data_IF_084671305349
#
_entry.id   IF_084671305349
#
_cell.length_a   1.000
_cell.length_b   1.000
_cell.length_c   1.000
_cell.angle_alpha   90.00
_cell.angle_beta   90.00
_cell.angle_gamma   90.00
#
_symmetry.space_group_name_H-M   'P 1'
#
loop_
_entity.id
_entity.type
_entity.pdbx_description
1 polymer ?
#
# COMPACT_ATOMS: atom_id res chain seq x y z
N UNK A 1 -2.68 0.13 0.76
CA UNK A 1 -2.55 -0.70 1.71
C UNK A 1 -3.39 -2.17 1.58
N UNK A 2 -2.73 -3.00 1.23
CA UNK A 2 -3.21 -4.42 1.37
C UNK A 2 -3.23 -5.23 2.39
N UNK A 3 -3.91 -5.67 2.90
CA UNK A 3 -4.75 -6.25 3.68
C UNK A 3 -4.35 -7.71 3.66
N UNK A 4 -3.54 -8.80 4.65
CA UNK A 4 -3.47 -10.21 4.41
C UNK A 4 -4.25 -10.50 5.14
N UNK A 5 -4.71 -11.97 5.39
CA UNK A 5 -5.58 -12.26 6.36
C UNK A 5 -4.45 -12.34 7.60
N UNK A 6 -5.04 -12.30 9.20
CA UNK A 6 -4.72 -12.52 10.50
C UNK A 6 -3.57 -13.85 10.63
N UNK A 7 -2.30 -13.96 10.40
CA UNK A 7 -1.19 -14.67 10.25
C UNK A 7 -0.17 -14.58 10.26
N UNK A 8 0.30 -14.22 8.61
CA UNK A 8 1.31 -14.28 7.74
C UNK A 8 2.71 -13.35 8.62
N UNK A 9 3.66 -13.74 8.31
CA UNK A 9 5.36 -12.96 9.05
C UNK A 9 5.96 -12.15 7.77
N UNK A 10 5.76 -11.10 7.67
CA UNK A 10 6.25 -10.36 6.76
C UNK A 10 6.06 -8.98 6.82
N UNK A 11 4.89 -8.33 7.82
CA UNK A 11 4.35 -7.42 7.91
C UNK A 11 5.52 -6.05 7.96
N UNK A 12 5.48 -4.60 7.13
CA UNK A 12 6.41 -3.93 7.18
C UNK A 12 5.28 -3.02 7.60
N UNK A 13 6.31 -2.20 8.97
CA UNK A 13 5.82 -1.15 9.88
C UNK A 13 5.93 0.45 8.76
N UNK A 14 4.83 0.55 8.95
CA UNK A 14 4.55 2.37 8.58
C UNK A 14 4.09 3.40 9.63
N UNK A 15 4.90 4.34 9.13
CA UNK A 15 5.08 5.40 10.40
C UNK A 15 4.25 6.69 10.23
N UNK A 16 3.08 6.98 10.55
CA UNK A 16 2.40 8.53 9.79
C UNK A 16 2.57 9.39 10.79
N UNK A 17 3.23 10.13 10.16
CA UNK A 17 3.47 11.23 10.99
C UNK A 17 2.40 12.47 10.63
N UNK A 18 1.51 12.63 11.22
CA UNK A 18 -0.27 13.55 11.13
C UNK A 18 0.80 15.20 11.37
N UNK A 19 0.83 16.44 10.73
CA UNK A 19 0.68 17.51 10.58
C UNK A 19 0.57 18.20 11.51
N UNK A 20 0.48 17.89 12.85
CA UNK A 20 0.51 18.69 14.03
C UNK A 20 1.87 18.52 14.82
N UNK A 21 2.39 17.57 14.86
CA UNK A 21 3.30 17.89 15.91
C UNK A 21 4.41 16.78 15.21
N UNK A 22 5.98 17.33 14.91
CA UNK A 22 6.85 16.91 14.19
C UNK A 22 7.21 15.09 15.50
N UNK A 23 7.61 14.21 15.10
CA UNK A 23 7.22 13.31 15.91
C UNK A 23 9.25 12.93 15.48
N UNK A 24 10.36 12.96 16.22
CA UNK A 24 11.25 11.90 15.73
C UNK A 24 11.59 10.64 15.84
N UNK A 25 11.95 9.91 15.11
CA UNK A 25 11.90 8.24 15.36
C UNK A 25 13.56 7.79 15.27
N UNK A 26 13.99 7.26 16.32
CA UNK A 26 15.54 6.89 16.49
C UNK A 26 15.27 5.39 16.22
N UNK A 27 15.86 5.01 14.94
CA UNK A 27 16.31 3.57 14.85
C UNK A 27 16.93 3.11 15.86
N UNK A 28 15.95 2.92 17.35
CA UNK A 28 17.50 2.41 18.73
C UNK A 28 16.67 2.62 19.80
N UNK A 29 15.23 1.79 20.02
CA UNK A 29 14.91 1.60 21.43
C UNK A 29 14.42 2.50 22.14
N UNK A 30 13.90 3.57 21.66
CA UNK A 30 12.98 4.21 22.67
C UNK A 30 11.34 4.15 22.10
N UNK A 31 10.79 3.85 23.46
CA UNK A 31 9.22 4.05 23.41
C UNK A 31 9.01 5.60 23.64
N UNK A 32 8.99 6.50 22.46
CA UNK A 32 8.66 7.59 22.59
C UNK A 32 6.60 7.89 23.06
N UNK A 33 6.54 8.58 23.74
CA UNK A 33 4.66 8.84 24.00
C UNK A 33 4.32 9.50 22.88
N UNK A 34 3.55 9.27 22.23
CA UNK A 34 2.79 10.00 20.74
C UNK A 34 3.23 9.08 19.57
N UNK A 35 3.87 8.36 19.38
CA UNK A 35 3.89 7.88 18.35
C UNK A 35 2.71 6.58 18.18
N UNK A 36 1.69 6.55 17.32
CA UNK A 36 0.83 5.67 16.41
C UNK A 36 1.33 4.42 15.61
N UNK A 37 1.43 3.71 16.00
CA UNK A 37 2.09 2.43 15.56
C UNK A 37 1.49 1.46 14.42
N UNK A 38 1.43 1.54 12.93
CA UNK A 38 0.66 1.01 12.22
C UNK A 38 1.23 -0.87 11.78
N UNK A 39 0.53 -1.74 11.63
CA UNK A 39 0.90 -2.80 11.26
C UNK A 39 -0.08 -3.10 10.11
N UNK A 40 0.98 -3.07 8.77
CA UNK A 40 0.64 -2.98 7.27
C UNK A 40 1.12 -4.25 6.53
N UNK A 41 0.88 -4.96 5.65
CA UNK A 41 1.28 -6.32 4.95
C UNK A 41 2.69 -5.35 3.72
N UNK A 42 1.76 -4.28 3.19
CA UNK A 42 3.28 -3.65 2.38
C UNK A 42 3.11 -2.24 2.26
N UNK A 43 4.02 -1.78 2.28
CA UNK A 43 4.15 -0.16 2.71
C UNK A 43 5.19 0.39 1.02
N UNK A 44 5.19 0.92 0.40
CA UNK A 44 5.60 1.62 -0.50
C UNK A 44 5.71 3.32 -0.29
N UNK A 45 7.26 3.42 -1.15
CA UNK A 45 7.93 4.72 -0.92
C UNK A 45 7.61 5.29 -2.37
N UNK A 46 8.56 6.65 -2.37
CA UNK A 46 8.47 7.69 -3.23
C UNK A 46 9.28 6.62 -4.29
N UNK A 47 10.10 6.05 -4.60
CA UNK A 47 10.92 5.75 -5.17
C UNK A 47 10.32 4.19 -5.82
N UNK A 48 9.05 3.74 -5.33
CA UNK A 48 8.62 2.01 -5.98
C UNK A 48 7.43 2.37 -6.75
N UNK A 49 7.18 1.95 -7.62
CA UNK A 49 6.60 2.18 -9.38
C UNK A 49 5.08 1.41 -8.79
N UNK A 50 4.13 2.40 -9.34
CA UNK A 50 2.76 1.08 -9.56
C UNK A 50 2.87 0.07 -10.21
N UNK A 51 4.03 -0.54 -11.29
CA UNK A 51 3.99 -1.69 -11.16
C UNK A 51 5.03 -2.53 -10.45
N UNK A 52 5.82 -2.22 -9.23
CA UNK A 52 5.94 -2.70 -8.38
C UNK A 52 4.75 -2.78 -7.17
N UNK A 53 3.80 -2.19 -6.72
CA UNK A 53 2.26 -1.87 -6.49
C UNK A 53 1.69 -3.62 -7.18
N UNK A 54 1.54 -3.09 -8.13
CA UNK A 54 0.73 -4.37 -8.85
C UNK A 54 1.74 -5.89 -8.42
N UNK A 55 2.38 -6.34 -8.66
CA UNK A 55 3.35 -6.80 -8.79
C UNK A 55 3.17 -7.70 -7.49
N UNK A 56 3.64 -6.83 -6.22
CA UNK A 56 3.35 -7.38 -4.79
C UNK A 56 1.90 -7.58 -4.14
N UNK A 57 1.00 -7.05 -4.47
CA UNK A 57 -0.43 -6.53 -3.86
C UNK A 57 -1.33 -6.82 -4.76
N UNK A 58 -1.34 -6.87 -6.26
CA UNK A 58 -2.35 -6.92 -6.83
C UNK A 58 -2.36 -8.33 -7.90
N UNK A 59 -0.73 -8.84 -8.02
CA UNK A 59 -1.05 -10.09 -8.94
C UNK A 59 -1.71 -11.29 -8.54
N UNK A 60 -1.63 -11.40 -7.46
CA UNK A 60 -2.38 -12.68 -6.63
C UNK A 60 -3.99 -12.67 -6.63
N UNK A 61 -4.00 -11.50 -6.70
CA UNK A 61 -5.30 -11.46 -6.65
C UNK A 61 -5.89 -11.49 -7.56
N UNK A 62 -5.45 -10.70 -9.01
CA UNK A 62 -6.34 -10.94 -10.21
C UNK A 62 -5.99 -12.70 -10.73
N UNK A 63 -4.76 -13.39 -10.34
CA UNK A 63 -4.52 -14.49 -10.41
C UNK A 63 -5.76 -15.65 -9.49
N UNK A 64 -6.08 -15.31 -8.28
CA UNK A 64 -7.44 -15.54 -7.60
C UNK A 64 -8.36 -15.43 -8.67
N UNK A 65 -8.73 -14.70 -8.96
CA UNK A 65 -10.32 -13.87 -10.03
C UNK A 65 -9.89 -14.57 -11.32
N UNK A 66 -9.06 -15.11 -12.01
CA UNK A 66 -8.75 -16.16 -12.76
C UNK A 66 -9.32 -17.56 -12.76
N UNK A 67 -9.09 -17.86 -11.16
CA UNK A 67 -9.37 -19.34 -10.75
C UNK A 67 -10.88 -19.37 -10.34
N UNK A 68 -11.27 -18.30 -10.35
CA UNK A 68 -12.60 -18.29 -10.18
C UNK A 68 -13.13 -18.03 -8.72
N UNK A 69 -12.30 -17.15 -8.16
CA UNK A 69 -12.23 -16.74 -7.21
C UNK A 69 -12.61 -15.24 -6.94
N UNK A 70 -13.71 -14.77 -6.20
CA UNK A 70 -13.77 -12.87 -6.17
C UNK A 70 -12.78 -12.26 -5.54
N UNK A 71 -12.56 -11.29 -6.18
CA UNK A 71 -11.35 -10.43 -5.36
C UNK A 71 -11.80 -8.71 -5.22
N UNK A 72 -11.63 -8.05 -4.58
CA UNK A 72 -11.75 -6.23 -4.50
C UNK A 72 -10.67 -5.63 -3.84
N UNK A 73 -10.42 -5.10 -4.53
CA UNK A 73 -8.87 -4.08 -4.66
C UNK A 73 -9.71 -2.62 -4.67
N UNK A 74 -9.06 -1.51 -3.42
CA UNK A 74 -10.03 -0.41 -3.14
C UNK A 74 -8.36 0.62 -2.82
N UNK A 75 -8.30 1.88 -3.50
CA UNK A 75 -7.51 3.03 -2.89
C UNK A 75 -8.36 3.58 -2.36
N UNK A 76 -7.67 3.94 -0.65
CA UNK A 76 -8.67 4.44 0.06
C UNK A 76 -7.45 5.70 0.51
N UNK A 77 -7.67 6.93 1.29
CA UNK A 77 -7.05 8.06 1.50
C UNK A 77 -8.00 9.04 0.61
N UNK A 78 -6.89 10.50 1.58
CA UNK A 78 -7.51 11.91 1.23
C UNK A 78 -6.83 12.26 -0.33
N UNK A 79 -8.10 13.34 -0.40
CA UNK A 79 -7.98 14.13 -2.25
C UNK A 79 -6.61 14.31 -2.44
N UNK A 80 -5.80 14.19 -3.32
CA UNK A 80 -4.53 14.58 -4.03
C UNK A 80 -3.35 13.44 -3.41
N UNK A 81 -4.06 12.63 -2.73
CA UNK A 81 -3.22 11.18 -1.99
C UNK A 81 -2.77 10.26 -3.04
N UNK A 82 -2.79 10.75 -4.25
CA UNK A 82 -2.27 9.36 -5.87
C UNK A 82 -3.80 8.46 -6.07
N UNK A 83 -4.66 8.31 -5.19
CA UNK A 83 -5.27 7.57 -5.46
C UNK A 83 -5.95 7.19 -6.94
N UNK A 84 -6.51 7.74 -7.42
CA UNK A 84 -6.19 8.17 -9.19
C UNK A 84 -5.76 7.87 -9.78
N UNK A 85 -4.25 8.41 -9.57
CA UNK A 85 -3.19 7.75 -9.99
C UNK A 85 -2.43 6.03 -10.24
N UNK A 86 -2.32 5.91 -8.91
CA UNK A 86 -2.17 4.30 -8.77
C UNK A 86 -3.37 3.43 -9.51
N UNK A 87 -5.10 3.84 -9.20
CA UNK A 87 -5.87 3.07 -9.87
C UNK A 87 -5.92 2.87 -11.75
N UNK A 88 -5.89 4.08 -12.33
CA UNK A 88 -5.89 4.24 -13.44
C UNK A 88 -5.07 5.13 -14.19
N UNK A 89 -3.98 5.79 -13.33
CA UNK A 89 -2.59 5.68 -13.77
C UNK A 89 -2.85 7.35 -14.46
N UNK A 90 -1.90 7.67 -15.29
CA UNK A 90 -2.07 9.69 -15.58
C UNK A 90 -1.75 9.59 -17.00
N UNK A 91 -2.01 8.77 -18.32
CA UNK A 91 -1.63 8.50 -18.98
C UNK A 91 -0.29 8.21 -19.82
N UNK A 92 0.91 8.48 -19.22
CA UNK A 92 2.27 8.41 -19.23
C UNK A 92 2.50 6.71 -18.63
N UNK A 93 2.00 6.93 -17.50
CA UNK A 93 2.50 5.79 -16.83
C UNK A 93 0.72 4.85 -16.67
N UNK A 94 1.11 3.31 -16.49
CA UNK A 94 -0.24 2.59 -16.48
C UNK A 94 -0.91 2.36 -14.64
N UNK A 95 -1.74 2.38 -14.79
CA UNK A 95 -2.76 2.10 -13.45
C UNK A 95 -2.54 0.79 -13.32
N UNK A 96 -3.19 0.27 -11.96
CA UNK A 96 -3.49 -1.11 -11.71
C UNK A 96 -4.55 -1.74 -12.63
N UNK A 97 -5.51 -0.80 -12.73
CA UNK A 97 -7.05 -1.44 -13.77
C UNK A 97 -6.42 -2.06 -15.07
N UNK A 98 -5.22 -1.20 -16.10
CA UNK A 98 -4.94 -1.26 -17.33
C UNK A 98 -3.87 -2.68 -16.87
N UNK A 99 -2.71 -2.55 -15.72
CA UNK A 99 -2.23 -4.15 -15.70
C UNK A 99 -3.32 -5.73 -15.82
N UNK A 100 -3.88 -5.08 -14.72
CA UNK A 100 -4.78 -6.56 -14.41
C UNK A 100 -5.36 -6.86 -15.86
N UNK A 101 -5.53 -6.45 -16.88
CA UNK A 101 -6.57 -6.65 -17.98
C UNK A 101 -5.12 -7.30 -19.00
N UNK A 102 -3.96 -7.11 -18.72
CA UNK A 102 -3.41 -8.06 -19.75
C UNK A 102 -2.92 -9.37 -19.59
#
# INVERSE_FOLDING_TARGET
CVGLLPGEPGARELLVTTTDTPVLVDIGGGVQQGLRRFTLDDVFDEGESTVDVYSRCCRAAVQNVLGGVNATILCYGQTGSGKTHTMLGDGEQEGLVAMAGR
#
